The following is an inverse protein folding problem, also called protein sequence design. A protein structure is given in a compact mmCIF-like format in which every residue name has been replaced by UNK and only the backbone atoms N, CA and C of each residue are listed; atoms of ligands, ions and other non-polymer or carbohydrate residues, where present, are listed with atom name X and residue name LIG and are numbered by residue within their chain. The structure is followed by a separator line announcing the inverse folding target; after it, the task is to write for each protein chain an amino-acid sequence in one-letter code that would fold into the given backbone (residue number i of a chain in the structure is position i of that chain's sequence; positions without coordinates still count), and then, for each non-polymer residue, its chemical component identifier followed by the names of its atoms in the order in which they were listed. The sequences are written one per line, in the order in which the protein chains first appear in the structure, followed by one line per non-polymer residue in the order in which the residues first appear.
data_IF_764088866821
#
_entry.id   IF_764088866821
#
_cell.length_a   1.000
_cell.length_b   1.000
_cell.length_c   1.000
_cell.angle_alpha   90.00
_cell.angle_beta   90.00
_cell.angle_gamma   90.00
#
_symmetry.space_group_name_H-M   'P 1'
#
loop_
_entity.id
_entity.type
_entity.pdbx_description
1 polymer ?
#
# COMPACT_ATOMS: atom_id res chain seq x y z
N UNK A 1 -2.49 -15.68 -7.09
CA UNK A 1 -2.72 -15.94 -5.66
C UNK A 1 -1.08 -15.68 -5.29
N UNK A 2 -0.87 -14.82 -3.91
CA UNK A 2 0.40 -14.59 -3.20
C UNK A 2 0.52 -15.06 -1.93
N UNK A 3 1.64 -15.23 -1.74
CA UNK A 3 1.83 -15.61 -0.29
C UNK A 3 3.53 -15.61 -0.35
N UNK A 4 4.07 -15.38 0.93
CA UNK A 4 5.74 -15.35 1.47
C UNK A 4 5.77 -16.11 1.45
N UNK A 5 7.34 -16.84 0.89
CA UNK A 5 7.74 -18.02 1.23
C UNK A 5 8.71 -17.87 2.28
N UNK A 6 8.25 -17.62 3.43
CA UNK A 6 8.98 -17.71 4.85
C UNK A 6 8.27 -18.36 5.65
N UNK A 7 6.93 -19.34 5.53
CA UNK A 7 6.52 -20.10 5.92
C UNK A 7 5.56 -19.67 7.40
N UNK A 8 5.84 -17.98 7.41
CA UNK A 8 4.63 -17.10 8.19
C UNK A 8 3.28 -17.24 7.90
N UNK A 9 2.75 -18.13 7.03
CA UNK A 9 1.30 -17.68 6.39
C UNK A 9 0.80 -18.89 5.91
N UNK A 10 -0.24 -19.84 6.57
CA UNK A 10 -0.30 -21.17 6.94
C UNK A 10 -1.49 -21.28 4.88
N UNK A 11 -0.80 -21.87 4.25
CA UNK A 11 -1.14 -22.49 3.17
C UNK A 11 -2.54 -23.23 2.84
N UNK A 12 -2.68 -23.74 4.97
CA UNK A 12 -4.01 -24.09 4.84
C UNK A 12 -5.21 -23.48 5.05
N UNK A 13 -4.95 -21.90 5.06
CA UNK A 13 -5.98 -21.02 4.93
C UNK A 13 -6.05 -19.87 3.45
N UNK A 14 -5.23 -20.97 2.39
CA UNK A 14 -5.94 -20.36 1.26
C UNK A 14 -7.38 -20.58 0.64
N UNK A 15 -7.91 -21.74 0.92
CA UNK A 15 -9.37 -21.49 0.95
C UNK A 15 -10.44 -20.47 1.11
N UNK A 16 -10.14 -20.04 2.36
CA UNK A 16 -10.63 -18.47 3.04
C UNK A 16 -10.57 -17.74 2.09
N UNK A 17 -9.59 -17.21 1.37
CA UNK A 17 -9.17 -16.05 0.42
C UNK A 17 -9.82 -16.47 -0.97
N UNK A 18 -9.86 -17.45 -1.20
CA UNK A 18 -10.54 -18.30 -2.57
C UNK A 18 -12.25 -17.99 -2.42
N UNK A 19 -12.83 -18.13 -1.15
CA UNK A 19 -14.13 -18.17 -1.25
C UNK A 19 -14.46 -17.03 -0.75
N UNK A 20 -13.73 -16.41 -0.68
CA UNK A 20 -14.31 -14.80 -0.13
C UNK A 20 -13.86 -14.18 -1.91
N UNK A 21 -13.85 -14.57 -2.71
CA UNK A 21 -13.50 -13.97 -3.93
C UNK A 21 -14.97 -14.04 -4.79
N UNK A 22 -16.02 -13.34 -4.53
CA UNK A 22 -17.32 -13.37 -5.33
C UNK A 22 -16.70 -12.98 -7.08
N UNK A 23 -17.89 -12.95 -7.74
CA UNK A 23 -17.67 -12.07 -8.82
C UNK A 23 -16.99 -10.85 -9.33
N UNK A 24 -17.39 -10.03 -8.26
CA UNK A 24 -17.65 -8.45 -8.12
C UNK A 24 -16.41 -8.09 -7.29
N UNK A 25 -15.80 -9.69 -6.50
CA UNK A 25 -14.33 -8.78 -5.63
C UNK A 25 -13.12 -9.09 -6.05
N UNK A 26 -12.31 -8.18 -6.41
CA UNK A 26 -11.14 -7.83 -7.40
C UNK A 26 -10.07 -8.07 -6.83
N UNK A 27 -9.94 -7.90 -5.16
CA UNK A 27 -8.60 -8.52 -4.81
C UNK A 27 -9.23 -8.74 -3.08
N UNK A 28 -8.39 -10.02 -2.31
CA UNK A 28 -9.15 -10.64 -0.96
C UNK A 28 -7.78 -10.49 -0.32
N UNK A 29 -7.42 -10.10 0.40
CA UNK A 29 -6.28 -9.39 1.50
C UNK A 29 -6.40 -10.31 2.63
N UNK A 30 -5.52 -11.53 3.22
CA UNK A 30 -5.64 -12.23 4.37
C UNK A 30 -5.20 -11.04 5.40
N UNK A 31 -5.91 -10.66 6.25
CA UNK A 31 -5.48 -9.53 6.95
C UNK A 31 -5.02 -10.09 8.19
N UNK A 32 -3.66 -9.73 9.05
CA UNK A 32 -2.90 -10.16 9.93
C UNK A 32 -3.89 -9.59 11.23
N UNK A 33 -4.90 -8.39 11.19
CA UNK A 33 -4.78 -7.43 11.89
C UNK A 33 -6.28 -7.92 12.44
N UNK A 34 -7.31 -8.36 11.62
CA UNK A 34 -8.50 -8.90 11.95
C UNK A 34 -8.03 -10.70 11.86
N UNK A 35 -7.21 -11.40 12.09
CA UNK A 35 -6.87 -12.33 12.43
C UNK A 35 -6.32 -12.16 13.80
N UNK A 36 -5.19 -13.42 14.00
CA UNK A 36 -4.72 -13.56 15.14
C UNK A 36 -2.57 -13.46 14.76
N UNK A 37 -1.74 -13.03 15.44
CA UNK A 37 -0.49 -13.15 15.82
C UNK A 37 0.13 -14.02 16.27
N UNK A 38 0.44 -14.98 16.08
CA UNK A 38 1.31 -15.96 16.92
C UNK A 38 2.28 -15.02 17.75
N UNK A 39 2.84 -15.83 18.89
CA UNK A 39 3.58 -15.04 19.70
C UNK A 39 5.71 -15.41 18.97
N UNK A 40 6.09 -14.20 18.71
CA UNK A 40 7.25 -13.92 18.05
C UNK A 40 6.94 -13.80 16.33
N UNK A 41 5.83 -13.49 16.07
CA UNK A 41 5.48 -13.20 14.93
C UNK A 41 6.39 -12.10 14.31
N UNK A 42 6.10 -11.01 15.27
CA UNK A 42 6.34 -9.75 14.51
C UNK A 42 6.42 -8.79 15.66
N UNK A 43 8.06 -8.08 15.07
CA UNK A 43 8.63 -6.99 16.29
C UNK A 43 7.35 -5.82 16.32
N UNK A 44 7.39 -5.35 17.87
CA UNK A 44 6.59 -4.06 17.90
C UNK A 44 6.93 -3.16 17.06
N UNK A 45 8.18 -3.21 16.39
CA UNK A 45 8.03 -1.62 15.87
C UNK A 45 7.45 -2.26 14.27
N UNK A 46 7.90 -3.78 14.14
CA UNK A 46 7.10 -3.83 12.57
C UNK A 46 5.37 -3.68 12.15
N UNK A 47 4.70 -4.04 13.37
CA UNK A 47 3.34 -4.01 14.09
C UNK A 47 3.22 -2.92 14.03
N UNK A 48 3.50 -1.65 14.29
CA UNK A 48 3.69 -0.23 14.57
C UNK A 48 3.65 0.29 13.44
N UNK A 49 4.91 0.09 12.39
CA UNK A 49 4.98 0.47 10.96
C UNK A 49 3.94 0.16 10.04
N UNK A 50 3.39 -1.22 9.82
CA UNK A 50 2.68 -1.54 9.26
C UNK A 50 1.31 -1.32 9.70
N UNK A 51 0.46 -0.55 10.67
CA UNK A 51 -0.53 0.03 11.15
C UNK A 51 -0.26 1.65 10.86
N UNK A 52 1.09 2.33 10.58
CA UNK A 52 1.32 3.52 10.36
C UNK A 52 0.93 3.64 9.23
N UNK A 53 1.45 2.86 7.77
CA UNK A 53 1.52 2.91 6.86
C UNK A 53 0.17 2.34 6.21
N UNK A 54 -0.69 1.75 7.01
CA UNK A 54 -2.10 1.58 6.47
C UNK A 54 -3.14 2.42 6.58
N UNK A 55 -2.54 3.33 7.76
CA UNK A 55 -3.38 4.78 7.93
C UNK A 55 -3.20 5.47 7.06
N UNK A 56 -2.26 5.33 6.35
CA UNK A 56 -1.49 6.87 5.45
C UNK A 56 -1.91 5.99 4.03
N UNK A 57 -2.18 4.81 3.90
CA UNK A 57 -3.00 4.79 2.29
C UNK A 57 -4.39 4.55 2.75
N UNK A 58 -5.16 4.63 3.83
CA UNK A 58 -6.59 4.95 3.53
C UNK A 58 -6.63 6.16 3.30
N UNK A 59 -5.62 7.02 4.13
CA UNK A 59 -6.25 8.26 3.80
C UNK A 59 -5.64 9.02 2.32
N UNK A 60 -5.05 8.65 1.82
CA UNK A 60 -4.50 9.07 0.16
C UNK A 60 -5.45 8.34 -0.21
N UNK A 61 -6.08 7.15 -0.55
CA UNK A 61 -6.83 6.18 -1.20
C UNK A 61 -8.47 6.14 -1.04
N UNK A 62 -8.82 6.98 0.48
CA UNK A 62 -10.21 6.76 0.98
C UNK A 62 -10.65 5.54 1.04
N UNK A 63 -9.91 4.43 1.17
CA UNK A 63 -10.09 3.02 1.75
C UNK A 63 -10.29 2.89 3.23
N UNK A 64 -10.58 1.90 3.81
CA UNK A 64 -10.61 1.10 5.14
C UNK A 64 -10.09 -0.28 5.16
N UNK A 65 -9.03 -0.40 4.78
CA UNK A 65 -8.10 -1.71 4.62
C UNK A 65 -7.50 -2.03 5.86
N UNK A 66 -7.55 -2.78 6.64
CA UNK A 66 -6.76 -3.12 8.12
C UNK A 66 -5.29 -3.49 7.24
N UNK A 67 -5.25 -4.31 6.96
CA UNK A 67 -3.52 -4.81 6.74
C UNK A 67 -2.99 -4.47 4.90
N UNK A 68 -2.67 -3.25 4.65
CA UNK A 68 -1.94 -2.98 3.23
C UNK A 68 -0.72 -3.80 3.41
N UNK A 69 -0.33 -4.37 3.97
CA UNK A 69 1.44 -4.58 3.71
C UNK A 69 1.00 -6.72 4.11
N UNK A 70 0.12 -6.80 4.37
CA UNK A 70 0.31 -8.24 4.65
C UNK A 70 0.12 -9.39 2.99
N UNK A 71 1.52 -10.04 2.48
CA UNK A 71 1.68 -10.47 1.83
C UNK A 71 0.80 -11.70 1.15
N UNK A 72 -0.31 -12.11 1.80
CA UNK A 72 -0.85 -13.07 1.92
C UNK A 72 -2.06 -12.97 1.18
N UNK A 73 -2.61 -12.43 -0.28
CA UNK A 73 -3.83 -12.16 -0.67
C UNK A 73 -3.81 -12.96 -2.12
N UNK A 74 -5.32 -12.79 -2.49
CA UNK A 74 -5.91 -13.45 -3.81
C UNK A 74 -6.38 -11.74 -4.79
N UNK A 75 -5.34 -11.97 -5.77
CA UNK A 75 -6.07 -10.58 -6.82
C UNK A 75 -6.81 -11.52 -8.28
N UNK A 76 -7.94 -10.93 -8.40
CA UNK A 76 -7.98 -11.00 -10.00
C UNK A 76 -7.01 -10.55 -11.03
N UNK A 77 -6.55 -11.69 -12.01
CA UNK A 77 -5.88 -11.22 -13.11
C UNK A 77 -6.17 -9.98 -13.60
N UNK A 78 -7.79 -9.86 -14.21
CA UNK A 78 -8.30 -8.77 -14.81
C UNK A 78 -7.89 -7.48 -13.64
N UNK A 79 -7.92 -7.54 -12.90
CA UNK A 79 -7.54 -6.31 -11.62
C UNK A 79 -6.87 -5.38 -11.86
N UNK A 80 -5.81 -6.48 -12.65
CA UNK A 80 -4.09 -5.45 -12.61
C UNK A 80 -3.80 -5.74 -13.97
N UNK A 81 -3.04 -4.70 -14.38
CA UNK A 81 -1.94 -4.15 -15.48
C UNK A 81 -0.23 -4.39 -14.98
N UNK A 82 0.13 -5.80 -15.11
CA UNK A 82 1.65 -5.80 -15.21
C UNK A 82 2.18 -4.98 -15.30
N UNK A 83 2.07 -4.54 -16.39
CA UNK A 83 2.90 -3.81 -17.06
C UNK A 83 2.91 -2.32 -16.46
N UNK A 84 2.11 -1.53 -15.45
CA UNK A 84 2.15 -0.70 -15.12
C UNK A 84 2.29 -0.96 -13.30
N UNK A 85 3.26 -2.22 -13.16
CA UNK A 85 3.39 -2.39 -11.59
C UNK A 85 4.74 -1.64 -11.99
N UNK A 86 5.69 -0.82 -10.76
CA UNK A 86 6.74 -0.25 -10.99
C UNK A 86 7.24 -0.45 -9.53
N UNK A 87 7.03 -1.19 -8.29
CA UNK A 87 7.06 -1.86 -7.52
C UNK A 87 8.70 -2.80 -7.76
N UNK A 88 10.08 -2.62 -6.76
CA UNK A 88 11.41 -2.75 -7.16
C UNK A 88 11.62 -3.55 -5.64
N UNK A 89 10.84 -3.49 -4.75
CA UNK A 89 11.39 -4.70 -3.66
C UNK A 89 9.99 -4.76 -2.71
N UNK A 90 9.98 -3.66 -1.37
CA UNK A 90 9.07 -4.34 -0.58
C UNK A 90 7.49 -3.55 -0.61
N UNK A 91 7.90 -2.81 -1.81
CA UNK A 91 6.81 -1.99 -2.38
C UNK A 91 5.00 -2.74 -2.93
N UNK A 92 5.56 -3.72 -3.47
CA UNK A 92 4.64 -4.66 -4.31
C UNK A 92 3.34 -4.77 -3.72
N UNK A 93 3.26 -5.29 -2.79
CA UNK A 93 1.83 -4.60 -1.48
C UNK A 93 0.84 -3.84 -2.17
N UNK A 94 2.07 -2.60 -1.62
CA UNK A 94 1.40 -1.40 -2.03
C UNK A 94 0.84 -1.35 -3.42
N UNK A 95 1.91 -1.61 -4.11
CA UNK A 95 1.85 -1.03 -5.85
C UNK A 95 0.51 -2.02 -6.21
N UNK A 96 -0.04 -3.46 -5.56
CA UNK A 96 -0.59 -3.67 -6.18
C UNK A 96 -2.31 -3.59 -5.16
N UNK A 97 -2.17 -2.92 -4.36
CA UNK A 97 -3.31 -2.00 -3.82
C UNK A 97 -3.59 -1.20 -4.53
N UNK A 98 -2.80 -0.31 -4.64
CA UNK A 98 -2.94 1.44 -6.00
C UNK A 98 -3.51 1.03 -7.25
N UNK A 99 -3.07 -0.08 -7.52
CA UNK A 99 -3.64 -0.89 -8.80
C UNK A 99 -4.98 -0.86 -8.70
N UNK A 100 -5.63 -1.62 -7.84
CA UNK A 100 -6.82 -2.02 -7.49
C UNK A 100 -7.99 -1.25 -7.44
N UNK A 101 -7.36 -0.28 -6.26
CA UNK A 101 -7.66 0.89 -5.72
C UNK A 101 -8.54 1.57 -6.74
N UNK A 102 -7.30 2.56 -7.98
CA UNK A 102 -7.53 3.43 -8.24
C UNK A 102 -8.15 2.67 -9.76
N UNK A 103 -8.39 1.22 -10.09
CA UNK A 103 -8.76 0.65 -10.94
C UNK A 103 -10.35 0.44 -10.76
N UNK A 104 -10.71 0.97 -9.17
CA UNK A 104 -11.94 0.81 -8.85
C UNK A 104 -12.65 -0.20 -8.30
N UNK A 105 -11.50 -1.49 -7.96
CA UNK A 105 -11.93 -2.67 -7.90
C UNK A 105 -12.58 -2.59 -6.28
N UNK A 106 -13.35 -3.80 -5.93
CA UNK A 106 -13.54 -3.90 -4.78
C UNK A 106 -12.37 -5.13 -3.92
N UNK A 107 -12.10 -4.09 -2.90
CA UNK A 107 -11.00 -5.08 -2.25
C UNK A 107 -11.96 -5.75 -1.01
N UNK A 108 -11.68 -6.38 -0.58
CA UNK A 108 -11.61 -7.33 0.95
C UNK A 108 -11.22 -7.67 1.75
N UNK A 109 -11.58 -8.41 3.14
CA UNK A 109 -10.07 -8.76 4.14
C UNK A 109 -11.25 -9.95 4.66
N UNK A 110 -10.13 -10.78 4.98
CA UNK A 110 -10.55 -12.27 5.61
C UNK A 110 -9.52 -12.23 6.89
N UNK A 111 -9.62 -12.72 8.15
CA UNK A 111 -8.70 -13.10 9.03
C UNK A 111 -7.87 -14.16 8.84
N UNK A 112 -6.63 -13.93 8.83
CA UNK A 112 -5.72 -15.30 8.81
C UNK A 112 -4.53 -15.10 9.90
N UNK A 113 -4.35 -16.05 10.22
CA UNK A 113 -2.76 -16.19 11.05
C UNK A 113 -1.75 -15.87 10.80
N UNK A 114 -0.58 -15.20 11.46
CA UNK A 114 0.87 -15.18 11.35
C UNK A 114 1.47 -15.89 12.04
N UNK A 115 2.39 -16.89 11.87
CA UNK A 115 3.21 -17.64 12.27
C UNK A 115 4.56 -16.73 12.69
N UNK A 116 5.15 -17.52 13.69
CA UNK A 116 7.12 -17.03 13.82
C UNK A 116 7.41 -17.53 12.42
N UNK A 117 8.43 -16.53 12.01
CA UNK A 117 9.02 -17.39 10.73
C UNK A 117 10.18 -18.26 11.19
N UNK A 118 9.94 -19.62 10.35
CA UNK A 118 11.12 -20.63 10.87
C UNK A 118 12.32 -20.81 10.73
N UNK A 119 12.60 -20.28 9.36
CA UNK A 119 14.23 -19.91 8.79
C UNK A 119 14.31 -18.53 8.21
N UNK A 120 15.79 -18.15 8.23
CA UNK A 120 16.55 -16.82 7.50
C UNK A 120 15.80 -15.73 8.51
N UNK A 121 17.14 -14.74 8.00
CA UNK A 121 16.66 -13.67 8.65
C UNK A 121 15.87 -12.42 7.89
N UNK A 122 15.36 -11.24 8.54
CA UNK A 122 14.84 -10.28 7.66
C UNK A 122 15.31 -9.43 6.51
N UNK A 123 15.49 -9.06 5.46
CA UNK A 123 16.67 -8.28 5.09
C UNK A 123 15.89 -6.72 5.00
N UNK A 124 14.54 -6.69 5.89
CA UNK A 124 13.71 -5.79 5.46
C UNK A 124 14.09 -5.08 6.64
N UNK A 125 14.56 -3.23 6.76
CA UNK A 125 15.17 -2.45 7.40
C UNK A 125 14.15 -1.24 7.19
N UNK A 126 13.02 -1.30 8.72
CA UNK A 126 11.82 -0.59 8.98
C UNK A 126 11.62 0.31 8.41
N UNK A 127 12.64 1.48 8.68
CA UNK A 127 12.97 3.02 8.44
C UNK A 127 12.55 2.97 6.90
N UNK A 128 13.63 2.40 6.44
CA UNK A 128 14.17 2.82 5.07
C UNK A 128 12.81 2.14 4.13
N UNK A 129 13.02 0.43 3.92
CA UNK A 129 11.80 0.08 3.53
C UNK A 129 10.42 0.78 4.01
N UNK A 130 10.32 1.06 5.13
CA UNK A 130 8.72 1.88 5.46
C UNK A 130 8.53 3.27 4.59
N UNK A 131 9.76 4.24 4.76
CA UNK A 131 9.94 5.59 4.05
C UNK A 131 9.64 5.55 2.32
N UNK A 132 10.12 4.18 1.46
CA UNK A 132 9.79 4.01 0.01
C UNK A 132 8.41 3.52 0.13
N UNK A 133 8.30 2.64 1.15
CA UNK A 133 6.58 2.34 0.31
C UNK A 133 6.10 3.46 0.73
N UNK A 134 6.16 4.47 1.59
CA UNK A 134 5.01 5.63 1.96
C UNK A 134 5.28 6.53 0.42
N UNK A 135 6.19 6.61 -0.18
CA UNK A 135 7.07 7.67 -1.07
C UNK A 135 6.26 7.28 -2.39
N UNK A 136 6.45 5.86 -2.54
CA UNK A 136 5.84 4.92 -3.36
C UNK A 136 4.46 5.02 -3.51
N UNK A 137 3.57 4.86 -2.45
CA UNK A 137 1.92 5.06 -2.47
C UNK A 137 1.98 6.47 -2.73
N UNK A 138 2.53 7.55 -2.26
CA UNK A 138 2.19 9.51 -2.58
C UNK A 138 2.87 9.06 -4.21
N UNK A 139 3.46 8.67 -4.51
CA UNK A 139 4.21 9.05 -6.23
C UNK A 139 3.02 8.35 -6.98
N UNK A 140 2.58 6.91 -6.36
CA UNK A 140 1.39 6.52 -7.51
C UNK A 140 -0.23 7.34 -7.68
N UNK A 141 -0.57 7.84 -6.33
CA UNK A 141 -1.47 8.44 -6.06
C UNK A 141 -1.62 10.29 -7.39
N UNK A 142 -0.33 10.56 -7.15
CA UNK A 142 -0.28 11.98 -8.08
C UNK A 142 0.30 11.52 -9.54
N UNK A 143 0.70 10.36 -9.88
CA UNK A 143 1.04 9.76 -11.64
C UNK A 143 -0.19 9.95 -12.17
N UNK A 144 -1.49 9.09 -11.59
CA UNK A 144 -2.74 9.20 -11.95
C UNK A 144 -3.29 10.60 -11.91
N UNK A 145 -3.44 11.14 -11.37
CA UNK A 145 -3.88 12.94 -11.02
C UNK A 145 -3.47 13.94 -12.24
N UNK A 146 -2.26 13.56 -13.29
CA UNK A 146 -1.91 14.26 -14.19
C UNK A 146 -1.05 15.16 -13.78
N UNK A 147 -0.24 15.24 -12.75
CA UNK A 147 0.90 15.70 -11.98
C UNK A 147 2.02 15.59 -12.47
N UNK A 148 2.70 15.26 -13.62
CA UNK A 148 3.68 14.84 -15.05
C UNK A 148 4.60 15.77 -14.70
N UNK A 149 4.40 17.47 -14.33
CA UNK A 149 4.89 18.65 -14.70
C UNK A 149 5.62 18.85 -13.33
N UNK A 150 5.57 18.42 -12.17
CA UNK A 150 6.62 18.96 -10.90
C UNK A 150 6.89 18.01 -10.41
N UNK A 151 7.10 16.94 -10.28
CA UNK A 151 7.79 15.83 -9.50
C UNK A 151 9.18 15.37 -10.40
N UNK A 152 8.87 15.54 -11.67
CA UNK A 152 9.74 15.33 -12.00
C UNK A 152 11.22 16.23 -12.32
N UNK A 153 10.82 17.13 -11.67
CA UNK A 153 12.21 18.35 -11.27
C UNK A 153 12.39 18.71 -9.77
N UNK A 154 11.61 18.22 -9.05
CA UNK A 154 11.91 17.94 -7.55
C UNK A 154 12.72 16.89 -6.79
N UNK A 155 12.26 15.40 -7.66
CA UNK A 155 12.81 14.03 -7.70
C UNK A 155 13.17 13.51 -8.41
N UNK A 156 14.14 14.21 -9.20
CA UNK A 156 15.19 13.17 -10.07
C UNK A 156 15.92 12.10 -9.50
N UNK A 157 15.38 10.90 -9.78
CA UNK A 157 16.62 9.78 -8.70
C UNK A 157 16.72 9.07 -9.44
N UNK A 158 17.52 9.29 -10.95
CA UNK A 158 18.14 8.40 -11.75
C UNK A 158 19.50 8.41 -11.47
N UNK A 159 19.82 9.48 -10.75
CA UNK A 159 21.36 9.39 -9.86
C UNK A 159 22.14 8.53 -8.35
N UNK A 160 22.83 7.73 -8.55
CA UNK A 160 23.21 6.93 -7.45
C UNK A 160 23.41 8.02 -6.29
N UNK A 161 23.15 7.90 -5.16
CA UNK A 161 22.96 8.70 -3.96
C UNK A 161 24.53 9.25 -3.60
N UNK A 162 25.36 10.05 -4.27
CA UNK A 162 26.48 10.42 -3.79
C UNK A 162 26.74 11.86 -3.93
N UNK A 163 26.76 12.75 -2.17
CA UNK A 163 26.92 13.46 -1.89
C UNK A 163 26.22 14.81 -2.59
N UNK A 164 24.99 15.39 -1.67
CA UNK A 164 25.04 16.80 -1.71
C UNK A 164 24.18 17.24 -0.23
N UNK A 165 24.66 18.62 -0.22
CA UNK A 165 24.32 19.25 1.25
C UNK A 165 23.00 20.07 1.27
N UNK A 166 22.89 19.82 2.19
CA UNK A 166 21.27 19.74 2.73
C UNK A 166 20.91 21.37 2.51
N UNK A 167 19.93 22.20 2.02
CA UNK A 167 19.45 23.17 2.06
C UNK A 167 18.27 22.97 2.01
N UNK A 168 17.55 23.35 3.29
CA UNK A 168 16.07 23.99 3.75
C UNK A 168 15.27 24.17 2.89
N UNK A 169 14.71 23.76 1.84
CA UNK A 169 13.59 23.83 1.13
C UNK A 169 12.51 25.10 1.76
N UNK A 170 12.43 25.95 1.49
CA UNK A 170 11.65 26.69 1.69
C UNK A 170 10.02 26.95 1.27
N UNK A 171 9.78 25.66 0.91
CA UNK A 171 7.94 25.72 1.09
C UNK A 171 7.53 25.29 2.12
N UNK A 172 8.11 24.64 3.43
CA UNK A 172 7.83 23.80 3.88
C UNK A 172 6.18 24.36 4.91
N UNK A 173 6.51 25.65 5.27
CA UNK A 173 5.20 26.76 5.85
C UNK A 173 4.17 26.96 5.27
N UNK A 174 4.14 26.92 3.82
CA UNK A 174 2.93 26.60 2.24
C UNK A 174 2.46 25.41 2.46
N UNK A 175 3.53 24.26 2.61
CA UNK A 175 2.39 23.11 2.92
C UNK A 175 1.81 23.26 4.20
N UNK A 176 2.02 23.53 5.04
CA UNK A 176 1.20 23.60 6.35
C UNK A 176 0.07 24.61 6.14
N UNK A 177 0.08 25.39 5.59
CA UNK A 177 -1.22 26.55 5.10
C UNK A 177 -1.88 25.42 4.21
N UNK A 178 -1.59 24.81 3.25
CA UNK A 178 -2.73 24.02 1.92
C UNK A 178 -3.00 23.20 2.74
N UNK A 179 -2.01 22.20 3.56
CA UNK A 179 -2.56 21.02 4.26
C UNK A 179 -4.18 21.41 5.04
N UNK A 180 -4.34 22.66 5.90
CA UNK A 180 -5.07 22.89 6.81
C UNK A 180 -6.51 22.96 5.96
N UNK A 181 -6.06 23.88 4.69
CA UNK A 181 -7.68 24.14 3.97
C UNK A 181 -8.93 22.57 2.96
N UNK A 182 -7.47 21.84 3.02
CA UNK A 182 -7.77 20.64 2.30
C UNK A 182 -8.58 19.53 3.46
N UNK A 183 -8.01 19.79 4.73
CA UNK A 183 -8.80 19.14 5.81
C UNK A 183 -10.43 20.11 6.25
N UNK A 184 -10.71 21.02 5.46
CA UNK A 184 -11.66 22.10 6.06
C UNK A 184 -12.68 22.00 5.06
N UNK A 185 -12.73 22.11 3.56
CA UNK A 185 -13.53 22.33 2.49
C UNK A 185 -13.55 21.32 1.70
N UNK A 186 -14.76 20.86 0.98
CA UNK A 186 -14.76 20.34 0.24
C UNK A 186 -15.66 18.69 -0.26
N UNK A 187 -17.17 18.69 0.28
CA UNK A 187 -18.13 17.99 -1.31
C UNK A 187 -17.54 17.95 -2.13
N UNK A 188 -17.60 16.77 -2.69
CA UNK A 188 -17.00 16.73 -4.18
C UNK A 188 -18.43 15.90 -5.01
N UNK A 189 -18.31 16.23 -6.50
CA UNK A 189 -19.04 16.28 -7.02
C UNK A 189 -19.37 14.66 -7.30
N UNK A 190 -21.02 13.94 -7.04
CA UNK A 190 -21.90 12.51 -7.37
C UNK A 190 -21.67 13.23 -9.04
N UNK A 191 -21.21 12.61 -10.12
CA UNK A 191 -21.30 12.60 -11.43
C UNK A 191 -21.90 11.49 -11.53
N UNK A 192 -23.40 11.20 -11.72
CA UNK A 192 -23.80 10.26 -11.88
C UNK A 192 -23.77 10.09 -13.62
N UNK A 193 -23.20 8.89 -14.34
CA UNK A 193 -23.20 8.45 -15.87
C UNK A 193 -24.65 8.08 -16.22
N UNK A 194 -25.19 8.83 -16.60
CA UNK A 194 -26.62 8.19 -17.43
C UNK A 194 -25.60 7.96 -18.69
N UNK A 195 -26.92 7.47 -19.42
CA UNK A 195 -26.66 6.76 -20.90
C UNK A 195 -26.46 5.70 -21.23
N UNK A 196 -26.86 4.40 -22.33
CA UNK A 196 -27.94 4.72 -22.34
C UNK A 196 -28.11 2.70 -23.46
#
# INVERSE_FOLDING_TARGET
MFIDADAQDDPAEIPLLLNAMTTDVHMVIGSRFLGTFLDGSVTSLHHLGNRFLTKMFNLLYKTRITDTQAGFRAIRRSAIDVNKLSAVRYEIETDLNCAVVLGWGRVIEVPVTRAPRQAGRSGFRSFYDGARILLHMIRRRFETSGWNIFIGKVFDFSQPLAKTSLKKPSGFATWIRNFKEVLQGGSWPCRHRRHQ
#
